data_IF_636661346790
#
_entry.id   IF_636661346790
#
_cell.length_a   1.000
_cell.length_b   1.000
_cell.length_c   1.000
_cell.angle_alpha   90.00
_cell.angle_beta   90.00
_cell.angle_gamma   90.00
#
_symmetry.space_group_name_H-M   'P 1'
#
loop_
_entity.id
_entity.type
_entity.pdbx_description
1 polymer ?
#
# COMPACT_ATOMS: atom_id res chain seq x y z
N UNK A 1 -35.98 -54.43 34.96
CA UNK A 1 -34.92 -54.67 34.19
C UNK A 1 -33.93 -53.22 33.98
N UNK A 2 -32.71 -53.58 35.20
CA UNK A 2 -31.78 -52.63 35.10
C UNK A 2 -31.00 -52.51 34.17
N UNK A 3 -30.90 -51.41 33.40
CA UNK A 3 -30.10 -50.79 32.53
C UNK A 3 -28.97 -50.13 32.71
N UNK A 4 -27.84 -51.06 32.59
CA UNK A 4 -26.34 -51.15 32.48
C UNK A 4 -25.63 -49.95 31.57
N UNK A 5 -25.56 -48.98 32.43
CA UNK A 5 -24.47 -47.92 31.34
C UNK A 5 -23.60 -47.81 30.66
N UNK A 6 -23.00 -48.28 29.69
CA UNK A 6 -21.56 -48.35 29.25
C UNK A 6 -21.02 -47.06 29.40
N UNK A 7 -20.12 -46.96 30.74
CA UNK A 7 -19.15 -45.61 30.69
C UNK A 7 -18.25 -46.06 29.71
N UNK A 8 -18.08 -44.93 28.47
CA UNK A 8 -17.14 -45.51 27.40
C UNK A 8 -15.88 -44.78 28.14
N UNK A 9 -14.70 -46.02 28.19
CA UNK A 9 -13.53 -45.23 28.35
C UNK A 9 -12.63 -43.81 27.95
N UNK A 10 -13.43 -43.22 26.67
CA UNK A 10 -13.13 -42.03 26.52
C UNK A 10 -13.02 -41.23 26.98
N UNK A 11 -13.70 -41.04 27.51
CA UNK A 11 -14.40 -39.97 28.81
C UNK A 11 -13.25 -40.00 29.63
N UNK A 12 -12.90 -40.90 30.25
CA UNK A 12 -11.94 -41.02 31.21
C UNK A 12 -10.26 -40.25 30.83
N UNK A 13 -10.01 -40.82 29.51
CA UNK A 13 -9.21 -39.96 29.07
C UNK A 13 -9.02 -38.51 28.63
N UNK A 14 -9.92 -37.93 28.25
CA UNK A 14 -10.54 -36.74 28.27
C UNK A 14 -10.31 -36.09 29.20
N UNK A 15 -10.62 -36.38 30.51
CA UNK A 15 -10.08 -35.55 31.76
C UNK A 15 -9.24 -35.62 32.06
N UNK A 16 -8.14 -36.62 31.96
CA UNK A 16 -6.69 -36.96 32.42
C UNK A 16 -6.26 -36.29 31.83
N UNK A 17 -6.38 -35.85 29.94
CA UNK A 17 -5.54 -35.09 29.36
C UNK A 17 -6.25 -33.66 30.00
N UNK A 18 -7.04 -33.20 29.85
CA UNK A 18 -7.71 -31.63 30.25
C UNK A 18 -6.77 -31.79 31.82
N UNK A 19 -6.80 -32.35 32.47
CA UNK A 19 -6.20 -32.29 33.93
C UNK A 19 -4.54 -31.67 33.54
N UNK A 20 -3.97 -32.50 32.66
CA UNK A 20 -2.60 -32.65 32.47
C UNK A 20 -2.19 -31.09 31.99
N UNK A 21 -3.45 -30.47 31.19
CA UNK A 21 -3.21 -29.19 30.03
C UNK A 21 -3.23 -28.64 31.11
N UNK A 22 -4.20 -28.38 32.54
CA UNK A 22 -3.94 -27.68 33.53
C UNK A 22 -3.01 -27.26 34.67
N UNK A 23 -2.32 -28.68 34.43
CA UNK A 23 -1.24 -28.58 35.71
C UNK A 23 0.37 -28.05 34.94
N UNK A 24 0.54 -27.74 33.72
CA UNK A 24 1.49 -27.69 32.67
C UNK A 24 1.82 -26.21 33.08
N UNK A 25 0.84 -24.87 33.29
CA UNK A 25 1.47 -23.84 33.68
C UNK A 25 2.04 -23.83 35.43
N UNK A 26 1.98 -24.42 36.25
CA UNK A 26 2.75 -24.51 37.13
C UNK A 26 4.16 -25.60 37.27
N UNK A 27 4.61 -25.66 36.51
CA UNK A 27 5.78 -26.13 36.35
C UNK A 27 6.73 -24.46 35.38
N UNK A 28 5.94 -23.62 34.73
CA UNK A 28 6.55 -22.88 34.35
C UNK A 28 7.27 -21.54 35.06
N UNK A 29 6.88 -21.81 36.41
CA UNK A 29 7.85 -20.39 37.31
C UNK A 29 9.24 -20.16 37.30
N UNK A 30 9.93 -20.93 36.36
CA UNK A 30 11.71 -20.40 36.45
C UNK A 30 11.39 -19.01 36.58
N UNK A 31 12.14 -18.71 37.90
CA UNK A 31 12.79 -17.87 38.83
C UNK A 31 12.96 -17.07 37.30
N UNK A 32 12.62 -15.64 37.42
CA UNK A 32 13.46 -14.99 35.87
C UNK A 32 14.12 -13.93 36.79
N UNK A 33 15.59 -14.49 36.91
CA UNK A 33 16.75 -13.43 37.32
C UNK A 33 16.28 -12.45 36.63
N UNK A 34 16.31 -11.38 37.07
CA UNK A 34 16.64 -9.88 36.57
C UNK A 34 17.97 -9.24 36.59
N UNK A 35 18.68 -8.52 35.84
CA UNK A 35 19.59 -8.29 36.02
C UNK A 35 19.38 -6.37 36.13
N UNK A 36 19.70 -5.63 36.74
CA UNK A 36 19.73 -3.98 36.67
C UNK A 36 20.71 -3.52 36.29
N UNK A 37 20.08 -2.92 34.96
CA UNK A 37 20.93 -2.01 33.55
C UNK A 37 21.05 -0.61 33.82
N UNK A 38 22.41 -0.29 34.23
CA UNK A 38 22.45 1.65 33.96
C UNK A 38 23.63 1.92 33.45
N UNK A 39 23.46 3.02 32.90
CA UNK A 39 24.44 3.86 32.17
C UNK A 39 23.95 5.75 31.74
N UNK A 40 25.04 5.80 30.80
CA UNK A 40 24.69 6.83 30.15
C UNK A 40 24.55 7.04 28.67
N UNK A 41 23.74 7.65 27.78
CA UNK A 41 24.20 7.95 26.49
C UNK A 41 24.26 9.21 26.10
N UNK A 42 25.19 9.41 25.34
CA UNK A 42 26.07 10.40 24.35
C UNK A 42 26.00 10.44 23.00
N UNK A 43 26.06 11.26 22.70
CA UNK A 43 26.72 11.87 20.97
C UNK A 43 28.08 11.50 20.88
N UNK A 44 28.19 11.97 19.82
CA UNK A 44 29.64 11.76 19.25
C UNK A 44 30.37 12.74 19.82
N UNK A 45 30.06 13.94 20.11
CA UNK A 45 30.52 14.82 21.05
C UNK A 45 31.01 15.22 22.66
N UNK A 46 30.15 13.72 23.22
CA UNK A 46 30.16 13.55 24.66
C UNK A 46 29.47 14.50 25.20
N UNK A 47 28.05 14.73 24.18
CA UNK A 47 26.92 15.33 25.04
C UNK A 47 26.03 14.38 25.82
N UNK A 48 25.29 14.86 26.86
CA UNK A 48 24.24 13.51 27.28
C UNK A 48 23.14 13.77 26.26
N UNK A 49 22.32 12.56 25.86
CA UNK A 49 21.52 12.31 24.63
C UNK A 49 20.08 11.91 25.65
N UNK A 50 19.11 13.27 26.18
CA UNK A 50 18.16 13.20 26.50
C UNK A 50 17.07 12.37 25.55
N UNK A 51 15.79 11.31 26.03
CA UNK A 51 14.30 11.05 25.86
C UNK A 51 15.18 10.12 24.82
N UNK A 52 16.33 9.22 24.61
CA UNK A 52 16.50 8.54 23.95
C UNK A 52 16.16 6.72 24.48
N UNK A 53 15.33 6.15 23.90
CA UNK A 53 14.55 4.67 23.82
C UNK A 53 15.32 4.10 24.56
N UNK A 54 15.27 3.43 25.34
CA UNK A 54 16.15 1.92 25.63
C UNK A 54 14.97 0.78 25.46
N UNK A 55 15.16 -0.21 24.95
CA UNK A 55 14.22 -1.53 24.95
C UNK A 55 15.11 -2.32 25.34
N UNK A 56 14.63 -3.54 25.90
CA UNK A 56 14.92 -4.86 25.78
C UNK A 56 14.39 -5.75 24.82
N UNK A 57 14.96 -6.14 23.66
CA UNK A 57 14.83 -6.72 22.65
C UNK A 57 13.81 -7.48 22.50
N UNK A 58 12.70 -7.76 21.49
CA UNK A 58 11.49 -8.83 21.87
C UNK A 58 10.63 -8.09 22.92
N UNK A 59 10.78 -7.26 23.84
CA UNK A 59 9.62 -7.41 25.05
C UNK A 59 9.30 -5.96 24.89
N UNK A 60 8.41 -5.73 25.64
CA UNK A 60 7.78 -4.20 25.95
C UNK A 60 8.20 -3.42 27.28
N UNK A 61 9.41 -3.95 28.07
CA UNK A 61 10.23 -3.74 28.94
C UNK A 61 10.88 -2.37 28.54
N UNK A 62 11.36 -1.33 28.61
CA UNK A 62 11.90 -0.52 28.28
C UNK A 62 12.19 1.10 29.26
N UNK A 63 13.10 2.00 28.94
CA UNK A 63 13.22 3.25 29.78
C UNK A 63 13.54 4.05 28.43
N UNK A 64 13.49 5.20 29.42
CA UNK A 64 14.02 6.83 27.98
C UNK A 64 15.19 7.26 29.42
N UNK A 65 16.33 7.67 28.64
CA UNK A 65 17.05 8.61 29.19
C UNK A 65 16.88 10.00 30.05
N UNK A 66 17.27 10.07 30.87
CA UNK A 66 16.99 11.52 31.55
C UNK A 66 17.89 12.85 31.05
N UNK A 67 17.72 13.96 31.55
CA UNK A 67 18.45 15.31 31.35
C UNK A 67 19.75 15.41 31.61
N UNK A 68 20.15 14.53 32.11
CA UNK A 68 21.97 13.64 32.12
C UNK A 68 21.97 13.31 31.02
N UNK A 69 21.41 12.46 30.43
CA UNK A 69 21.76 11.17 29.48
C UNK A 69 21.28 9.84 30.19
N UNK A 70 20.60 9.38 31.74
CA UNK A 70 21.36 8.69 32.59
C UNK A 70 19.75 7.39 32.48
N UNK A 71 19.87 6.63 31.91
CA UNK A 71 19.06 5.29 31.94
C UNK A 71 19.63 4.20 33.15
N UNK A 72 18.39 3.37 33.50
CA UNK A 72 18.27 2.33 34.17
C UNK A 72 16.98 1.39 33.98
N UNK A 73 17.56 0.26 33.60
CA UNK A 73 16.55 -0.88 33.43
C UNK A 73 16.60 -1.94 33.62
N UNK A 74 15.63 -2.70 34.14
CA UNK A 74 15.66 -4.04 34.49
C UNK A 74 15.98 -5.09 33.44
N UNK A 75 16.28 -6.11 33.13
CA UNK A 75 16.24 -6.88 32.19
C UNK A 75 16.71 -8.32 32.22
N UNK A 76 16.49 -8.75 31.45
CA UNK A 76 16.86 -11.09 31.68
C UNK A 76 18.17 -10.38 31.34
N UNK A 77 18.63 -12.14 32.10
CA UNK A 77 20.49 -11.97 31.89
C UNK A 77 20.65 -12.48 30.56
N UNK A 78 21.69 -12.03 29.61
CA UNK A 78 21.94 -12.25 28.15
C UNK A 78 20.94 -11.55 27.33
N UNK A 79 20.23 -10.53 27.90
CA UNK A 79 19.19 -9.98 26.77
C UNK A 79 20.17 -8.98 26.09
N UNK A 80 19.56 -8.45 24.62
CA UNK A 80 19.87 -7.32 24.31
C UNK A 80 19.05 -6.27 24.19
N UNK A 81 19.96 -5.20 24.53
CA UNK A 81 18.74 -3.51 24.98
C UNK A 81 19.39 -2.88 22.89
N UNK A 82 18.15 -2.17 23.15
CA UNK A 82 18.12 -1.44 21.63
C UNK A 82 17.70 -0.08 22.11
N UNK A 83 18.37 0.74 21.85
CA UNK A 83 18.98 1.95 22.08
C UNK A 83 18.42 2.54 20.73
N UNK A 84 17.39 3.71 20.57
CA UNK A 84 16.73 4.44 19.40
C UNK A 84 16.54 5.70 19.76
N UNK A 85 17.17 7.30 18.86
CA UNK A 85 16.73 7.82 19.32
C UNK A 85 16.26 8.69 17.55
N UNK A 86 15.79 9.95 17.84
CA UNK A 86 15.57 10.66 16.39
C UNK A 86 17.00 11.33 15.89
N UNK A 87 17.09 10.63 14.77
CA UNK A 87 18.55 11.21 13.93
C UNK A 87 19.42 10.63 14.23
N UNK A 88 19.38 9.51 14.93
CA UNK A 88 20.41 8.58 15.62
C UNK A 88 20.45 6.93 14.90
N UNK A 89 21.69 6.73 14.59
CA UNK A 89 21.79 5.32 14.41
C UNK A 89 21.30 4.17 15.44
N UNK A 90 19.81 3.74 15.41
CA UNK A 90 20.06 2.55 16.32
C UNK A 90 20.83 1.53 17.01
N UNK A 91 21.44 1.28 18.04
CA UNK A 91 22.33 0.78 18.21
C UNK A 91 21.72 -0.80 19.48
N UNK A 92 22.43 -1.86 18.91
CA UNK A 92 22.30 -3.17 19.65
C UNK A 92 23.29 -3.32 20.53
N UNK A 93 22.92 -3.88 21.89
CA UNK A 93 23.93 -3.98 23.05
C UNK A 93 23.67 -5.28 23.57
N UNK A 94 24.67 -5.96 23.55
CA UNK A 94 24.43 -7.27 24.95
C UNK A 94 24.70 -6.86 26.16
N UNK A 95 24.07 -7.39 27.48
CA UNK A 95 23.76 -6.79 28.27
C UNK A 95 25.48 -8.10 28.72
N UNK A 96 25.29 -9.24 28.30
CA UNK A 96 27.00 -9.80 28.48
C UNK A 96 27.36 -9.83 30.37
N UNK A 97 26.18 -9.61 31.18
CA UNK A 97 26.27 -9.63 32.70
C UNK A 97 26.84 -8.65 32.99
N UNK A 98 26.99 -6.97 32.70
CA UNK A 98 27.19 -5.97 32.85
C UNK A 98 26.54 -4.65 32.92
N UNK A 99 26.57 -4.63 34.54
CA UNK A 99 25.70 -3.34 35.39
C UNK A 99 25.99 -2.35 34.66
N UNK A 100 26.82 -1.74 34.41
CA UNK A 100 27.19 -0.41 33.66
C UNK A 100 27.34 -0.64 32.37
N UNK A 101 27.02 -0.10 31.50
CA UNK A 101 26.96 0.18 29.88
C UNK A 101 26.60 1.58 29.32
N UNK A 102 27.67 2.21 29.34
CA UNK A 102 27.51 3.65 28.55
C UNK A 102 27.62 3.09 26.66
N UNK A 103 26.79 3.99 26.70
CA UNK A 103 26.11 4.36 25.17
C UNK A 103 26.81 5.83 24.35
N UNK A 104 27.91 5.83 23.64
CA UNK A 104 27.55 6.24 22.12
C UNK A 104 26.85 6.35 20.94
N UNK A 105 25.67 7.29 20.61
CA UNK A 105 25.05 7.22 19.74
C UNK A 105 25.90 7.59 18.75
N UNK A 106 25.76 7.23 17.45
CA UNK A 106 26.31 7.55 16.20
C UNK A 106 25.17 8.66 15.38
N UNK A 107 25.30 9.57 14.74
CA UNK A 107 23.79 10.49 13.61
C UNK A 107 24.01 9.67 12.61
N UNK A 108 22.57 9.18 12.74
CA UNK A 108 22.05 8.69 11.17
C UNK A 108 21.79 9.64 9.99
N UNK A 109 23.15 9.85 9.37
CA UNK A 109 23.17 10.60 8.42
C UNK A 109 22.50 10.35 7.30
N UNK A 110 21.84 8.84 6.95
CA UNK A 110 21.30 8.44 6.01
C UNK A 110 19.61 8.54 6.76
N UNK A 111 19.00 8.93 8.03
CA UNK A 111 17.87 9.66 8.03
C UNK A 111 17.15 10.78 7.44
N UNK A 112 18.27 11.90 7.60
CA UNK A 112 18.34 12.79 6.94
C UNK A 112 17.92 13.43 5.35
N UNK A 113 18.38 12.38 4.62
CA UNK A 113 18.95 12.52 3.32
C UNK A 113 17.48 11.94 2.56
N UNK A 114 16.18 12.72 3.00
CA UNK A 114 15.21 12.57 1.64
C UNK A 114 15.68 13.13 0.72
N UNK A 115 16.02 12.78 -0.38
CA UNK A 115 16.24 13.20 -1.77
C UNK A 115 14.80 13.54 -2.14
N UNK A 116 14.71 14.13 -3.11
CA UNK A 116 13.03 14.49 -3.23
C UNK A 116 13.53 14.48 -5.31
N UNK A 117 12.82 13.83 -5.66
CA UNK A 117 12.81 13.81 -7.93
C UNK A 117 12.53 15.29 -7.54
N UNK A 118 13.15 16.17 -8.66
CA UNK A 118 12.47 17.12 -9.37
C UNK A 118 12.96 17.29 -10.35
N UNK A 119 12.12 17.32 -11.59
CA UNK A 119 12.37 16.81 -13.11
C UNK A 119 13.52 16.19 -13.51
N UNK A 120 14.21 16.59 -13.72
CA UNK A 120 15.63 15.49 -14.12
C UNK A 120 16.39 15.70 -13.41
N UNK A 121 16.36 15.88 -11.79
CA UNK A 121 17.40 16.11 -11.06
C UNK A 121 17.06 15.41 -9.91
N UNK A 122 17.49 15.16 -8.84
CA UNK A 122 17.45 15.02 -7.04
C UNK A 122 18.28 15.94 -6.48
N UNK A 123 17.06 16.62 -5.64
CA UNK A 123 17.54 17.54 -4.20
C UNK A 123 17.61 17.39 -3.20
N UNK A 124 17.85 17.51 -1.89
CA UNK A 124 17.65 17.29 -1.03
C UNK A 124 16.54 17.98 -0.32
N UNK A 125 15.76 17.31 0.27
CA UNK A 125 14.58 18.00 0.99
C UNK A 125 15.22 19.82 1.48
N UNK A 126 15.76 19.38 2.01
CA UNK A 126 16.67 20.98 3.19
C UNK A 126 16.58 21.62 2.03
N UNK A 127 16.86 21.68 0.84
CA UNK A 127 17.44 22.61 -0.21
C UNK A 127 16.43 23.39 -1.43
N UNK A 128 15.18 22.46 -0.85
CA UNK A 128 13.84 22.81 -1.67
C UNK A 128 13.60 24.18 -0.77
N UNK A 129 12.97 25.33 -0.81
CA UNK A 129 12.11 26.47 -1.05
C UNK A 129 10.82 25.95 -1.52
N UNK A 130 10.69 25.22 -1.97
CA UNK A 130 8.73 25.29 -2.45
C UNK A 130 7.99 23.82 -1.67
N UNK A 131 6.88 24.01 -1.52
CA UNK A 131 6.19 22.76 -0.84
C UNK A 131 5.67 21.76 -1.97
N UNK A 132 7.16 20.63 -1.88
CA UNK A 132 7.25 19.39 -2.24
C UNK A 132 6.61 18.75 -0.97
N UNK A 133 5.41 17.83 -0.89
CA UNK A 133 5.36 16.35 -0.09
C UNK A 133 5.82 15.24 -0.60
N UNK A 134 6.64 14.53 0.13
CA UNK A 134 7.56 13.44 0.19
C UNK A 134 6.61 12.30 0.52
N UNK A 135 6.25 11.13 -0.18
CA UNK A 135 5.55 10.32 0.47
C UNK A 135 6.49 8.82 -0.01
N UNK A 136 7.11 7.74 1.31
CA UNK A 136 8.00 6.54 0.28
C UNK A 136 6.78 5.45 0.66
N UNK A 137 7.10 4.05 0.21
CA UNK A 137 6.72 3.27 0.14
C UNK A 137 6.33 2.63 1.26
N UNK A 138 6.98 2.94 2.81
CA UNK A 138 7.14 2.34 3.99
C UNK A 138 5.38 3.09 4.64
N UNK A 139 5.02 4.28 3.76
CA UNK A 139 3.61 5.08 4.46
C UNK A 139 2.76 4.47 4.04
N UNK A 140 2.97 3.48 2.47
CA UNK A 140 1.58 2.45 1.91
C UNK A 140 1.86 1.08 2.18
N UNK A 141 2.18 0.79 3.50
CA UNK A 141 2.29 -0.11 3.78
C UNK A 141 1.13 -0.80 4.73
N UNK A 142 0.13 0.09 5.23
CA UNK A 142 -1.07 0.04 5.50
C UNK A 142 -2.51 0.32 4.90
N UNK A 143 -2.23 0.55 3.74
CA UNK A 143 -2.86 1.08 3.01
C UNK A 143 -3.52 -0.11 1.87
N UNK A 144 -5.10 -1.22 2.30
CA UNK A 144 -5.19 -1.72 1.61
C UNK A 144 -6.16 -1.54 0.32
N UNK A 145 -5.34 -0.44 -1.01
CA UNK A 145 -6.29 -0.27 -2.01
C UNK A 145 -5.40 -0.78 -3.13
N UNK A 146 -5.94 -1.16 -4.17
CA UNK A 146 -5.93 -1.25 -5.67
C UNK A 146 -5.48 -0.46 -6.15
N UNK A 147 -6.11 1.00 -6.54
CA UNK A 147 -5.50 1.84 -6.98
C UNK A 147 -4.96 2.85 -5.94
N UNK A 148 -3.63 3.15 -6.90
CA UNK A 148 -2.43 3.99 -6.50
C UNK A 148 -2.51 5.41 -5.84
N UNK A 149 -4.02 6.17 -6.34
CA UNK A 149 -4.71 7.17 -5.94
C UNK A 149 -5.05 7.48 -4.48
N UNK A 150 -5.56 6.65 -3.91
CA UNK A 150 -6.12 6.05 -2.61
C UNK A 150 -4.84 6.53 -1.63
N UNK A 151 -3.66 5.98 -2.34
CA UNK A 151 -2.25 5.25 -1.15
C UNK A 151 -2.04 6.96 -0.77
N UNK A 152 -2.41 8.38 -1.30
CA UNK A 152 -2.31 9.87 -0.65
C UNK A 152 -3.07 10.51 0.10
N UNK A 153 -4.40 9.94 0.02
CA UNK A 153 -5.51 9.98 0.49
C UNK A 153 -5.38 10.26 1.82
N UNK A 154 -5.73 12.17 2.57
CA UNK A 154 -5.44 11.96 3.50
C UNK A 154 -3.96 12.46 4.41
N UNK A 155 -2.95 12.04 3.18
CA UNK A 155 -1.71 12.24 3.94
C UNK A 155 -0.84 13.11 3.59
N UNK A 156 -1.81 14.26 2.65
CA UNK A 156 -1.03 15.55 1.90
C UNK A 156 -1.86 16.29 2.40
N UNK A 157 -1.03 17.25 2.60
CA UNK A 157 -2.08 18.62 3.03
C UNK A 157 -2.22 19.50 1.04
N UNK A 158 -3.38 19.82 1.28
CA UNK A 158 -3.92 20.94 0.11
C UNK A 158 -3.57 19.90 -1.00
N UNK A 159 -4.03 18.20 -0.82
CA UNK A 159 -4.50 17.07 -1.82
C UNK A 159 -5.76 16.45 -1.29
N UNK A 160 -6.46 16.87 -3.12
CA UNK A 160 -7.95 16.14 -2.27
C UNK A 160 -8.19 14.87 -3.29
N UNK A 161 -8.56 13.44 -2.58
CA UNK A 161 -8.15 12.59 -3.40
C UNK A 161 -10.31 12.24 -3.21
N UNK A 162 -10.60 11.82 -4.38
CA UNK A 162 -12.49 11.30 -4.32
C UNK A 162 -12.54 10.63 -5.05
N UNK A 163 -13.14 9.44 -4.48
CA UNK A 163 -13.90 8.40 -5.51
C UNK A 163 -14.97 8.29 -5.01
N UNK A 164 -15.93 9.07 -6.21
CA UNK A 164 -17.70 8.62 -5.99
C UNK A 164 -18.28 7.34 -6.47
N UNK A 165 -17.21 6.31 -7.40
CA UNK A 165 -17.51 5.29 -7.08
C UNK A 165 -16.71 3.74 -7.03
N UNK A 166 -16.04 3.79 -5.64
CA UNK A 166 -15.40 3.19 -4.74
C UNK A 166 -15.64 1.60 -5.32
N UNK A 167 -17.08 1.63 -5.18
CA UNK A 167 -17.71 -0.02 -5.82
C UNK A 167 -17.57 -0.15 -6.88
N UNK A 168 -17.05 0.79 -7.95
CA UNK A 168 -16.46 0.11 -9.54
C UNK A 168 -15.29 -0.37 -9.28
N UNK A 169 -15.48 -1.10 -10.31
CA UNK A 169 -13.51 -1.80 -10.10
C UNK A 169 -12.55 -1.00 -11.36
N UNK A 170 -13.40 -0.45 -12.36
CA UNK A 170 -12.69 0.97 -13.19
C UNK A 170 -12.65 1.97 -12.79
N UNK A 171 -13.51 2.38 -11.97
CA UNK A 171 -13.14 4.09 -11.32
C UNK A 171 -12.00 4.36 -10.87
N UNK A 172 -11.55 5.34 -10.68
CA UNK A 172 -10.18 5.80 -10.33
C UNK A 172 -10.39 7.15 -9.73
N UNK A 173 -9.80 7.03 -8.50
CA UNK A 173 -10.27 8.20 -7.63
C UNK A 173 -9.34 9.57 -8.71
N UNK A 174 -10.28 10.80 -8.37
CA UNK A 174 -10.07 12.02 -8.63
C UNK A 174 -8.98 12.58 -7.87
N UNK A 175 -7.74 12.99 -8.42
CA UNK A 175 -6.85 13.71 -7.78
C UNK A 175 -6.89 15.52 -8.22
N UNK A 176 -6.66 16.30 -7.00
CA UNK A 176 -6.75 17.86 -7.05
C UNK A 176 -6.11 18.17 -6.10
N UNK A 177 -5.23 19.07 -6.48
CA UNK A 177 -4.22 19.46 -5.62
C UNK A 177 -4.40 21.08 -6.08
N UNK A 178 -4.84 21.82 -4.54
CA UNK A 178 -4.94 23.15 -4.32
C UNK A 178 -6.48 23.63 -4.78
N UNK A 179 -6.88 23.17 -5.34
CA UNK A 179 -9.03 23.33 -5.83
C UNK A 179 -8.17 23.30 -7.34
N UNK A 180 -9.46 24.29 -7.85
CA UNK A 180 -10.19 24.35 -9.29
C UNK A 180 -9.23 25.26 -10.09
N UNK A 181 -7.97 25.48 -10.74
CA UNK A 181 -7.38 26.17 -11.36
C UNK A 181 -8.09 27.09 -13.11
N UNK A 182 -8.83 25.80 -13.59
CA UNK A 182 -9.57 26.07 -14.89
C UNK A 182 -11.06 25.15 -15.10
N UNK A 183 -12.00 26.12 -15.87
CA UNK A 183 -13.32 25.72 -15.86
C UNK A 183 -13.19 24.53 -17.62
N UNK A 184 -12.28 24.89 -17.92
CA UNK A 184 -12.39 23.89 -19.32
C UNK A 184 -11.35 22.95 -19.36
N UNK A 185 -9.96 23.11 -18.71
CA UNK A 185 -8.89 22.02 -18.93
C UNK A 185 -8.84 21.41 -17.92
N UNK A 186 -8.23 19.88 -18.11
CA UNK A 186 -8.27 18.66 -17.33
C UNK A 186 -8.07 19.29 -15.59
N UNK A 187 -8.39 18.73 -14.48
CA UNK A 187 -8.74 19.62 -13.36
C UNK A 187 -7.16 18.47 -12.62
N UNK A 188 -7.09 17.77 -12.89
CA UNK A 188 -6.03 16.35 -12.22
C UNK A 188 -4.55 16.85 -12.64
N UNK A 189 -3.63 16.70 -11.42
CA UNK A 189 -2.41 16.64 -11.63
C UNK A 189 -1.34 16.06 -12.80
N UNK A 190 -0.66 16.96 -13.46
CA UNK A 190 0.36 15.99 -14.44
C UNK A 190 1.16 14.80 -13.86
N UNK A 191 0.82 13.48 -14.28
CA UNK A 191 1.39 12.61 -13.22
C UNK A 191 2.83 11.80 -14.08
N UNK A 192 3.81 11.75 -13.66
CA UNK A 192 5.27 11.56 -14.02
C UNK A 192 5.60 10.40 -13.63
N UNK A 193 5.99 9.11 -14.35
CA UNK A 193 6.82 7.82 -14.10
C UNK A 193 8.30 7.92 -14.52
N UNK A 194 9.09 7.80 -13.96
CA UNK A 194 10.10 7.92 -13.42
C UNK A 194 10.75 8.89 -14.58
N UNK A 195 10.22 10.10 -14.15
CA UNK A 195 11.20 10.98 -15.38
C UNK A 195 10.14 11.18 -16.59
N UNK A 196 9.22 10.51 -16.73
CA UNK A 196 8.15 10.60 -17.86
C UNK A 196 7.37 10.80 -17.84
N UNK A 197 6.92 12.31 -18.05
CA UNK A 197 5.55 13.05 -18.13
C UNK A 197 4.53 12.49 -19.04
N UNK A 198 3.08 12.26 -18.40
CA UNK A 198 1.80 11.93 -19.07
C UNK A 198 1.49 10.37 -18.96
N UNK A 199 2.24 9.77 -17.64
CA UNK A 199 1.75 8.64 -17.06
C UNK A 199 0.03 8.55 -16.62
N UNK A 200 -0.24 7.56 -16.65
CA UNK A 200 -1.36 7.10 -15.78
C UNK A 200 -1.17 6.36 -14.66
N UNK A 201 -1.70 6.31 -13.10
CA UNK A 201 -1.52 5.67 -12.08
C UNK A 201 -2.43 4.08 -12.22
N UNK A 202 -2.95 4.53 -13.00
CA UNK A 202 -3.77 2.89 -13.22
C UNK A 202 -2.89 1.74 -14.04
N UNK A 203 -1.64 2.55 -14.37
CA UNK A 203 -0.93 1.95 -15.42
C UNK A 203 0.48 1.42 -14.68
N UNK A 204 0.26 1.59 -13.81
CA UNK A 204 1.28 0.99 -12.22
C UNK A 204 0.80 0.69 -11.03
N UNK A 205 1.28 -0.56 -11.02
CA UNK A 205 0.78 -1.42 -9.40
C UNK A 205 1.11 -1.05 -8.65
N UNK A 206 0.64 -0.81 -7.31
CA UNK A 206 1.19 -0.06 -5.83
C UNK A 206 2.34 -0.52 -5.33
N UNK A 207 2.19 -2.09 -5.73
CA UNK A 207 3.98 -2.86 -5.24
C UNK A 207 5.06 -2.41 -6.11
N UNK A 208 5.11 -1.62 -7.11
CA UNK A 208 5.96 -1.11 -7.89
C UNK A 208 6.38 0.42 -7.36
N UNK A 209 5.78 1.29 -6.41
CA UNK A 209 6.46 2.12 -5.96
C UNK A 209 7.18 2.08 -5.47
N UNK A 210 8.14 3.12 -5.37
CA UNK A 210 9.01 3.09 -4.25
C UNK A 210 8.59 4.50 -3.91
N UNK A 211 8.19 5.31 -4.37
CA UNK A 211 7.81 7.28 -3.53
C UNK A 211 6.75 8.13 -4.66
N UNK A 212 6.32 8.42 -3.99
CA UNK A 212 5.13 9.78 -4.65
C UNK A 212 5.92 11.01 -4.09
N UNK A 213 6.41 11.88 -5.27
CA UNK A 213 6.56 13.18 -4.87
C UNK A 213 5.62 14.45 -5.29
N UNK A 214 5.03 15.28 -4.49
CA UNK A 214 4.20 16.51 -4.83
C UNK A 214 4.30 17.32 -4.97
N UNK A 215 4.45 17.53 -5.88
CA UNK A 215 5.07 19.52 -6.04
C UNK A 215 3.51 20.40 -6.32
N UNK A 216 3.64 20.90 -5.87
CA UNK A 216 1.96 21.63 -5.13
C UNK A 216 2.22 22.98 -5.54
N UNK A 217 3.21 23.75 -5.96
CA UNK A 217 3.47 25.18 -5.96
C UNK A 217 3.75 25.03 -7.76
N UNK A 218 3.49 26.72 -8.12
CA UNK A 218 4.15 26.63 -9.68
C UNK A 218 5.61 26.65 -9.64
N UNK A 219 6.28 26.71 -8.69
CA UNK A 219 7.69 26.96 -8.52
C UNK A 219 8.58 25.07 -9.01
N UNK A 220 7.71 24.60 -8.18
CA UNK A 220 8.51 23.30 -8.36
C UNK A 220 7.77 22.65 -9.59
N UNK A 221 6.43 22.94 -10.33
CA UNK A 221 5.73 22.63 -11.47
C UNK A 221 6.51 23.23 -12.37
N UNK A 222 7.18 24.17 -12.76
CA UNK A 222 7.93 24.94 -13.69
C UNK A 222 8.49 24.16 -14.31
N UNK A 223 9.37 23.35 -14.20
CA UNK A 223 10.25 22.54 -14.84
C UNK A 223 9.19 21.52 -16.36
N UNK A 224 7.55 21.10 -15.79
CA UNK A 224 7.14 20.69 -16.53
C UNK A 224 6.15 21.76 -17.36
N UNK A 225 6.81 22.82 -17.41
CA UNK A 225 5.94 23.99 -18.16
C UNK A 225 4.38 23.91 -17.77
N UNK A 226 3.35 24.40 -18.70
CA UNK A 226 1.75 24.40 -18.61
C UNK A 226 1.05 23.19 -18.29
N UNK A 227 1.92 22.00 -18.83
CA UNK A 227 1.02 20.75 -18.07
C UNK A 227 1.33 20.42 -16.75
N UNK A 228 2.23 21.38 -15.58
CA UNK A 228 1.99 21.26 -14.62
C UNK A 228 1.48 22.29 -13.88
N UNK A 229 0.68 23.00 -14.33
CA UNK A 229 -0.05 24.09 -13.57
C UNK A 229 -1.02 23.82 -12.59
N UNK A 230 -1.66 22.46 -12.80
CA UNK A 230 -2.38 22.02 -11.71
C UNK A 230 -1.80 20.94 -10.56
N UNK A 231 -0.60 21.59 -10.47
CA UNK A 231 0.45 20.15 -9.42
C UNK A 231 1.17 19.48 -10.57
N UNK A 232 2.21 18.90 -9.92
CA UNK A 232 2.57 17.67 -10.25
C UNK A 232 2.70 16.26 -9.25
N UNK A 233 2.59 15.29 -9.86
CA UNK A 233 3.03 14.08 -9.00
C UNK A 233 3.90 12.97 -9.74
N UNK A 234 4.89 13.25 -9.29
CA UNK A 234 6.50 12.40 -9.86
C UNK A 234 6.25 10.94 -8.97
N UNK A 235 6.37 9.98 -9.66
CA UNK A 235 6.29 8.54 -8.96
C UNK A 235 7.71 8.00 -9.18
N UNK A 236 8.38 7.36 -8.28
CA UNK A 236 9.94 6.71 -8.89
C UNK A 236 9.31 5.21 -8.13
N UNK A 237 9.64 4.33 -9.61
CA UNK A 237 9.42 2.70 -9.16
C UNK A 237 10.60 2.70 -8.59
N UNK A 238 10.35 0.97 -8.24
CA UNK A 238 11.40 0.32 -6.83
C UNK A 238 12.41 -0.14 -7.95
N UNK A 239 13.38 -0.25 -7.56
CA UNK A 239 14.96 -0.88 -8.74
C UNK A 239 15.29 -1.79 -7.94
N UNK A 240 16.36 -2.61 -8.44
CA UNK A 240 16.39 -3.82 -8.00
C UNK A 240 17.58 -3.68 -6.65
N UNK A 241 18.03 -5.09 -5.73
CA UNK A 241 18.82 -4.79 -4.84
C UNK A 241 20.06 -4.50 -5.65
N UNK A 242 21.23 -3.81 -5.05
CA UNK A 242 22.62 -3.84 -5.27
C UNK A 242 23.53 -4.38 -4.29
N UNK A 243 22.99 -5.30 -3.56
CA UNK A 243 23.36 -6.16 -2.39
C UNK A 243 24.24 -7.67 -2.73
N UNK A 244 24.37 -7.74 -3.89
CA UNK A 244 25.02 -9.01 -4.64
C UNK A 244 23.76 -10.31 -4.34
N UNK A 245 22.73 -10.50 -3.62
CA UNK A 245 21.86 -11.33 -2.90
C UNK A 245 20.48 -10.86 -4.14
N UNK A 246 20.20 -12.54 -4.67
CA UNK A 246 19.17 -12.96 -5.20
C UNK A 246 17.58 -12.62 -4.04
N UNK A 247 16.91 -11.92 -4.74
CA UNK A 247 15.34 -11.74 -3.95
C UNK A 247 14.02 -12.24 -4.46
N UNK A 248 13.42 -12.83 -4.16
CA UNK A 248 11.88 -13.58 -4.31
C UNK A 248 10.82 -12.94 -3.23
N UNK A 249 10.32 -12.00 -4.24
CA UNK A 249 8.78 -11.82 -2.98
C UNK A 249 7.55 -11.94 -3.59
N UNK A 250 7.06 -12.71 -2.85
CA UNK A 250 5.38 -12.71 -2.93
C UNK A 250 4.55 -11.81 -1.93
N UNK A 251 3.70 -11.11 -2.73
CA UNK A 251 2.95 -10.12 -2.28
C UNK A 251 1.22 -10.65 -2.73
N UNK A 252 0.07 -10.89 -1.97
CA UNK A 252 -1.12 -11.53 -2.37
C UNK A 252 -1.96 -10.19 -1.25
N UNK A 253 -3.16 -9.78 -2.14
CA UNK A 253 -3.95 -8.51 -1.56
C UNK A 253 -4.94 -9.67 -1.85
N UNK A 254 -6.26 -9.61 -0.58
CA UNK A 254 -7.29 -9.78 -0.65
C UNK A 254 -8.19 -9.32 -0.38
N UNK A 255 -9.35 -8.66 -0.80
CA UNK A 255 -10.23 -7.60 -0.71
C UNK A 255 -11.35 -7.84 -0.63
N UNK A 256 -12.55 -7.80 0.24
CA UNK A 256 -14.04 -8.26 0.24
C UNK A 256 -14.87 -6.43 0.85
N UNK A 257 -15.70 -6.28 -0.22
CA UNK A 257 -16.46 -5.11 -0.14
C UNK A 257 -18.07 -5.26 -0.26
N UNK A 258 -18.34 -4.65 0.81
CA UNK A 258 -19.91 -4.86 0.86
C UNK A 258 -20.43 -3.71 1.23
N UNK A 259 -22.08 -3.65 0.50
CA UNK A 259 -22.75 -2.31 0.60
C UNK A 259 -23.02 -1.91 1.91
N UNK A 260 -22.69 -0.42 2.61
CA UNK A 260 -23.08 -0.53 3.73
C UNK A 260 -24.83 0.26 3.95
N UNK A 261 -24.75 0.66 2.81
CA UNK A 261 -26.22 1.36 2.70
C UNK A 261 -27.35 0.90 1.59
N UNK A 262 -28.46 0.43 1.85
CA UNK A 262 -29.28 0.15 0.93
C UNK A 262 -30.33 1.54 0.99
N UNK A 263 -30.49 1.69 -0.33
CA UNK A 263 -31.85 2.38 -0.91
C UNK A 263 -33.18 2.04 -0.43
N UNK A 264 -33.75 3.28 0.58
CA UNK A 264 -35.11 2.87 0.85
C UNK A 264 -35.70 2.52 -0.53
N UNK A 265 -35.70 2.53 -1.33
CA UNK A 265 -36.17 2.48 -2.66
C UNK A 265 -36.84 0.88 -3.35
N UNK A 266 -35.49 -0.13 -2.97
CA UNK A 266 -35.43 -1.44 -3.58
C UNK A 266 -36.23 -1.96 -2.11
N UNK A 267 -36.80 -3.12 -2.54
CA UNK A 267 -37.22 -4.40 -1.80
C UNK A 267 -35.71 -4.93 -2.02
N UNK A 268 -35.68 -6.02 -0.41
CA UNK A 268 -34.44 -6.31 -0.29
C UNK A 268 -34.10 -7.15 -1.20
N UNK A 269 -35.20 -8.09 -1.84
CA UNK A 269 -34.95 -9.13 -2.76
C UNK A 269 -34.40 -8.56 -3.94
N UNK A 270 -34.92 -7.48 -4.81
CA UNK A 270 -34.69 -6.40 -5.79
C UNK A 270 -33.25 -6.34 -5.39
N UNK A 271 -32.51 -5.58 -4.33
CA UNK A 271 -31.08 -5.38 -4.25
C UNK A 271 -30.23 -5.98 -4.03
N UNK A 272 -30.44 -7.67 -3.79
CA UNK A 272 -30.19 -9.04 -3.48
C UNK A 272 -29.96 -9.57 -5.13
N UNK A 273 -30.73 -9.22 -6.02
CA UNK A 273 -30.55 -9.53 -7.20
C UNK A 273 -29.72 -8.58 -8.37
N UNK A 274 -29.38 -7.32 -7.67
CA UNK A 274 -28.57 -6.42 -8.37
C UNK A 274 -27.33 -5.95 -8.30
N UNK A 275 -27.03 -6.31 -6.52
CA UNK A 275 -26.02 -6.29 -5.81
C UNK A 275 -25.53 -7.58 -5.35
N UNK A 276 -24.21 -7.58 -5.48
CA UNK A 276 -23.44 -8.91 -4.42
C UNK A 276 -22.38 -8.50 -3.80
N UNK A 277 -21.98 -8.93 -2.97
CA UNK A 277 -21.09 -9.03 -2.25
C UNK A 277 -19.46 -9.41 -3.10
N UNK A 278 -18.61 -8.10 -2.97
CA UNK A 278 -17.59 -8.41 -4.15
C UNK A 278 -16.23 -8.72 -3.63
N UNK A 279 -15.34 -9.54 -4.15
CA UNK A 279 -14.19 -9.93 -3.94
C UNK A 279 -12.88 -9.54 -4.96
N UNK A 280 -11.95 -8.67 -4.20
CA UNK A 280 -10.95 -8.28 -5.54
C UNK A 280 -9.85 -8.82 -4.39
N UNK A 281 -8.68 -9.40 -5.68
CA UNK A 281 -7.52 -10.08 -5.12
C UNK A 281 -6.34 -9.70 -6.09
N UNK A 282 -5.04 -9.73 -5.76
CA UNK A 282 -3.92 -9.14 -6.13
C UNK A 282 -2.61 -9.96 -5.54
N UNK A 283 -2.54 -11.38 -6.20
CA UNK A 283 -0.98 -11.91 -6.16
C UNK A 283 0.41 -11.03 -7.11
N UNK A 284 1.12 -10.63 -6.43
CA UNK A 284 2.77 -9.90 -7.42
C UNK A 284 3.18 -11.00 -6.39
N UNK A 285 4.28 -11.53 -7.87
CA UNK A 285 5.63 -11.92 -7.60
C UNK A 285 6.59 -11.27 -7.87
N UNK A 286 7.91 -10.58 -7.33
CA UNK A 286 8.78 -9.34 -7.92
C UNK A 286 10.10 -10.64 -7.23
N UNK A 287 10.76 -10.76 -8.63
CA UNK A 287 12.21 -11.06 -8.55
C UNK A 287 13.40 -9.84 -9.15
N UNK A 288 14.32 -9.71 -7.79
CA UNK A 288 15.28 -8.92 -7.39
C UNK A 288 16.66 -9.08 -7.55
N UNK A 289 17.59 -8.34 -7.86
CA UNK A 289 18.92 -8.78 -7.61
C UNK A 289 20.10 -8.19 -8.28
N UNK A 290 21.00 -7.86 -7.91
CA UNK A 290 22.12 -7.02 -8.76
C UNK A 290 23.64 -7.04 -8.04
N UNK A 291 24.57 -6.28 -8.43
CA UNK A 291 25.66 -5.82 -8.08
C UNK A 291 25.86 -4.45 -7.84
N UNK A 292 26.54 -4.04 -6.94
CA UNK A 292 27.10 -2.58 -7.34
C UNK A 292 27.42 -2.12 -8.22
N UNK A 293 26.92 -2.47 -9.57
CA UNK A 293 27.23 -1.50 -10.52
C UNK A 293 25.80 -1.84 -11.50
N UNK A 294 25.43 -2.86 -11.53
CA UNK A 294 23.66 -3.29 -12.53
C UNK A 294 23.30 -3.94 -11.03
N UNK A 295 22.16 -3.33 -11.29
CA UNK A 295 20.46 -3.87 -10.65
C UNK A 295 19.57 -4.56 -12.04
N UNK A 296 18.68 -5.29 -11.99
CA UNK A 296 17.65 -5.78 -12.04
C UNK A 296 16.26 -6.27 -11.24
N UNK A 297 14.97 -5.61 -11.53
CA UNK A 297 13.82 -6.06 -10.83
C UNK A 297 12.55 -6.56 -12.09
N UNK A 298 12.31 -7.22 -11.67
CA UNK A 298 11.12 -7.76 -12.28
C UNK A 298 9.74 -8.02 -11.61
N UNK A 299 8.81 -7.97 -11.62
CA UNK A 299 7.35 -8.07 -11.14
C UNK A 299 6.46 -8.29 -11.93
N UNK A 300 5.58 -9.44 -11.66
CA UNK A 300 4.67 -10.08 -12.22
C UNK A 300 3.32 -9.65 -11.44
N UNK A 301 2.33 -8.75 -11.67
CA UNK A 301 0.54 -9.12 -10.74
C UNK A 301 -0.47 -9.59 -11.81
N UNK A 302 -1.40 -9.85 -11.40
CA UNK A 302 -2.61 -10.07 -11.55
C UNK A 302 -3.66 -9.55 -10.84
N UNK A 303 -4.52 -9.16 -11.31
CA UNK A 303 -5.50 -8.69 -10.54
C UNK A 303 -6.81 -9.38 -10.86
N UNK A 304 -7.81 -9.62 -10.28
CA UNK A 304 -9.20 -10.14 -10.63
C UNK A 304 -10.00 -9.22 -9.71
N UNK A 305 -11.35 -7.94 -9.56
CA UNK A 305 -11.97 -7.22 -9.03
C UNK A 305 -13.39 -7.40 -9.69
N UNK A 306 -13.96 -7.81 -8.54
CA UNK A 306 -15.73 -7.55 -9.01
C UNK A 306 -16.15 -6.34 -8.38
N UNK A 307 -17.56 -5.71 -8.90
CA UNK A 307 -17.72 -4.75 -8.39
C UNK A 307 -18.79 -5.32 -7.60
N UNK A 308 -19.55 -4.12 -6.64
CA UNK A 308 -21.06 -4.82 -5.78
C UNK A 308 -22.18 -5.22 -6.89
N UNK A 309 -22.33 -4.40 -8.29
CA UNK A 309 -23.26 -4.98 -9.11
C UNK A 309 -23.00 -6.44 -9.59
N UNK A 310 -23.79 -6.79 -10.62
CA UNK A 310 -23.42 -8.23 -10.65
C UNK A 310 -23.08 -8.41 -12.24
N UNK A 311 -22.60 -7.04 -12.55
CA UNK A 311 -21.90 -7.17 -14.01
C UNK A 311 -20.74 -6.23 -14.26
N UNK A 312 -20.21 -5.50 -13.27
CA UNK A 312 -19.02 -4.89 -13.01
C UNK A 312 -17.73 -5.77 -12.78
N UNK A 313 -16.65 -5.79 -13.59
CA UNK A 313 -15.63 -6.59 -12.86
C UNK A 313 -14.60 -6.07 -13.93
N UNK A 314 -12.97 -6.80 -13.51
CA UNK A 314 -11.71 -6.10 -14.28
C UNK A 314 -10.84 -7.19 -13.64
N UNK A 315 -10.44 -7.83 -15.13
CA UNK A 315 -9.41 -8.84 -14.71
C UNK A 315 -8.04 -8.20 -15.58
N UNK A 316 -7.13 -7.82 -14.96
CA UNK A 316 -5.72 -7.19 -15.03
C UNK A 316 -4.47 -8.15 -15.38
N UNK A 317 -3.22 -8.71 -16.18
CA UNK A 317 -2.33 -9.00 -16.63
C UNK A 317 -1.50 -7.91 -16.49
N UNK A 318 -0.13 -7.63 -15.28
CA UNK A 318 0.51 -6.74 -15.64
C UNK A 318 1.98 -7.65 -15.16
N UNK A 319 3.28 -7.08 -16.13
CA UNK A 319 4.70 -7.17 -15.85
C UNK A 319 5.15 -5.47 -15.89
N UNK A 320 6.77 -5.93 -15.10
CA UNK A 320 7.58 -4.48 -15.28
C UNK A 320 9.18 -5.55 -15.03
N UNK A 321 9.23 -4.90 -15.95
CA UNK A 321 10.74 -5.27 -15.93
C UNK A 321 11.52 -3.96 -15.40
N UNK A 322 12.76 -4.06 -15.06
CA UNK A 322 13.69 -3.05 -15.06
C UNK A 322 15.32 -3.02 -14.99
N UNK A 323 15.95 -2.82 -15.49
CA UNK A 323 17.38 -2.93 -15.59
C UNK A 323 17.88 -1.80 -15.54
N UNK A 324 19.20 -1.77 -14.54
CA UNK A 324 19.86 -0.36 -14.32
C UNK A 324 21.46 -0.66 -14.28
N UNK A 325 22.37 -0.22 -14.91
CA UNK A 325 23.86 -0.51 -14.91
C UNK A 325 24.57 0.91 -15.06
N UNK A 326 25.00 1.38 -13.66
CA UNK A 326 25.66 2.22 -13.70
C UNK A 326 27.51 2.28 -14.11
N UNK A 327 28.18 2.58 -14.59
CA UNK A 327 29.95 2.18 -14.84
C UNK A 327 30.65 2.68 -13.79
N UNK A 328 31.98 1.53 -13.52
CA UNK A 328 32.49 1.98 -12.15
C UNK A 328 33.15 3.23 -11.92
N UNK A 329 33.62 4.25 -13.02
CA UNK A 329 33.66 5.73 -12.72
C UNK A 329 32.46 6.57 -12.20
N UNK A 330 31.10 5.65 -12.69
CA UNK A 330 30.08 6.33 -12.49
C UNK A 330 29.93 7.24 -13.38
N UNK A 331 30.55 7.76 -14.53
CA UNK A 331 30.18 8.46 -15.84
C UNK A 331 29.48 8.54 -16.28
N UNK A 332 28.91 6.79 -16.86
CA UNK A 332 27.59 6.38 -17.49
C UNK A 332 26.66 5.67 -16.64
N UNK A 333 25.34 5.88 -16.60
CA UNK A 333 24.51 5.60 -16.11
C UNK A 333 23.04 5.17 -17.44
N UNK A 334 22.66 3.99 -17.30
CA UNK A 334 21.53 2.95 -18.25
C UNK A 334 20.34 2.37 -17.22
N UNK A 335 19.63 2.70 -17.78
CA UNK A 335 18.31 2.22 -17.63
C UNK A 335 17.24 2.02 -18.50
N UNK A 336 16.66 0.48 -18.79
CA UNK A 336 15.45 0.34 -19.42
C UNK A 336 14.49 -0.30 -18.40
N UNK A 337 13.24 0.41 -18.59
CA UNK A 337 12.16 0.01 -17.78
C UNK A 337 11.00 -0.95 -19.57
N UNK A 338 10.44 -1.92 -19.32
CA UNK A 338 9.54 -2.54 -20.33
C UNK A 338 8.45 -2.88 -19.27
N UNK A 339 6.88 -2.32 -19.19
CA UNK A 339 5.85 -2.72 -18.83
C UNK A 339 4.42 -3.29 -19.67
N UNK A 340 4.24 -4.48 -19.58
CA UNK A 340 3.15 -4.40 -20.45
C UNK A 340 1.82 -4.70 -19.64
N UNK A 341 1.12 -4.55 -20.00
CA UNK A 341 -0.39 -4.97 -19.15
C UNK A 341 -1.68 -5.28 -20.07
N UNK A 342 -2.11 -6.20 -19.80
CA UNK A 342 -3.69 -6.10 -20.61
C UNK A 342 -4.66 -6.36 -19.60
N UNK A 343 -5.74 -5.78 -19.87
CA UNK A 343 -7.07 -5.61 -18.89
C UNK A 343 -8.41 -5.85 -19.93
N UNK A 344 -9.08 -6.88 -18.73
CA UNK A 344 -10.79 -6.77 -19.64
C UNK A 344 -11.14 -6.11 -18.48
N UNK A 345 -12.03 -5.63 -19.16
CA UNK A 345 -13.38 -5.19 -18.71
C UNK A 345 -15.00 -5.89 -19.10
N UNK A 346 -15.30 -5.40 -17.79
CA UNK A 346 -17.38 -5.86 -18.11
C UNK A 346 -17.70 -4.97 -16.72
N UNK A 347 -18.24 -3.75 -17.57
CA UNK A 347 -18.95 -2.60 -17.56
C UNK A 347 -20.34 -2.89 -17.30
N UNK A 348 -21.12 -2.17 -16.23
CA UNK A 348 -22.70 -2.58 -15.68
C UNK A 348 -22.93 -1.34 -16.48
N UNK A 349 -24.60 -1.68 -16.65
CA UNK A 349 -25.13 -0.82 -17.24
C UNK A 349 -25.91 0.45 -15.94
N UNK A 350 -25.42 1.64 -16.51
CA UNK A 350 -25.73 2.96 -15.60
C UNK A 350 -27.42 3.14 -15.67
N UNK A 351 -28.27 3.18 -16.67
CA UNK A 351 -29.23 3.20 -17.06
C UNK A 351 -30.14 2.30 -16.34
N UNK A 352 -29.79 1.31 -15.95
CA UNK A 352 -30.59 -0.24 -15.06
C UNK A 352 -30.67 0.70 -13.57
N UNK A 353 -29.61 0.87 -13.25
CA UNK A 353 -29.86 1.50 -12.12
C UNK A 353 -31.01 2.86 -11.77
N UNK A 354 -30.52 3.78 -12.80
CA UNK A 354 -31.73 4.58 -12.63
C UNK A 354 -33.28 4.24 -13.33
N UNK A 355 -33.15 3.06 -14.24
CA UNK A 355 -34.39 2.53 -14.20
C UNK A 355 -35.09 1.94 -13.06
N UNK A 356 -34.15 0.96 -12.18
CA UNK A 356 -34.86 0.42 -10.87
C UNK A 356 -35.31 2.03 -9.75
N UNK A 357 -34.78 2.99 -9.60
CA UNK A 357 -34.58 3.82 -8.71
C UNK A 357 -36.04 4.13 -9.51
N UNK A 358 -36.45 4.59 -10.51
CA UNK A 358 -37.80 5.01 -11.20
C UNK A 358 -38.46 3.76 -11.30
N UNK A 359 -38.55 2.74 -11.24
CA UNK A 359 -39.24 1.69 -11.08
C UNK A 359 -40.62 1.56 -10.30
N UNK A 360 -41.58 0.78 -10.81
CA UNK A 360 -42.88 0.82 -9.19
C UNK A 360 -42.19 -0.35 -8.62
N UNK A 361 -41.91 -0.46 -7.23
CA UNK A 361 -41.80 -1.26 -6.73
C UNK A 361 -42.59 -2.23 -6.07
N UNK A 362 -44.39 -2.14 -6.98
CA UNK A 362 -44.82 -3.35 -6.75
C UNK A 362 -45.03 -3.99 -8.08
N UNK A 363 -44.47 -3.82 -9.11
CA UNK A 363 -44.21 -4.70 -9.81
C UNK A 363 -43.42 -5.69 -9.90
N UNK A 364 -43.16 -7.00 -10.24
CA UNK A 364 -43.16 -8.35 -9.66
C UNK A 364 -41.56 -7.94 -10.70
N UNK A 365 -40.52 -8.58 -10.31
CA UNK A 365 -39.40 -9.01 -10.98
C UNK A 365 -39.18 -10.00 -11.97
N UNK A 366 -40.32 -10.69 -11.92
CA UNK A 366 -40.45 -12.34 -12.91
C UNK A 366 -41.96 -11.77 -12.87
N UNK A 367 -42.42 -12.23 -14.37
CA UNK A 367 -43.47 -12.53 -14.86
C UNK A 367 -44.15 -13.82 -13.91
N UNK A 368 -45.66 -13.67 -13.38
CA UNK A 368 -46.49 -13.82 -12.44
C UNK A 368 -46.78 -15.37 -12.82
N UNK A 369 -46.95 -15.39 -14.23
CA UNK A 369 -47.54 -15.97 -14.97
C UNK A 369 -46.49 -16.88 -15.65
N UNK A 370 -45.54 -16.58 -15.87
CA UNK A 370 -44.25 -17.80 -16.45
C UNK A 370 -42.87 -17.15 -15.65
N UNK A 371 -42.91 -17.87 -14.48
CA UNK A 371 -40.97 -16.84 -13.82
C UNK A 371 -40.00 -17.23 -14.39
N UNK A 372 -39.80 -17.91 -15.68
CA UNK A 372 -38.75 -17.82 -16.22
C UNK A 372 -38.53 -16.68 -17.22
N UNK A 373 -39.60 -15.88 -17.33
CA UNK A 373 -39.50 -14.63 -17.87
C UNK A 373 -39.29 -12.91 -17.20
N UNK A 374 -38.80 -12.52 -17.82
CA UNK A 374 -38.73 -11.21 -16.34
C UNK A 374 -40.17 -10.27 -16.96
N UNK A 375 -40.66 -9.57 -15.66
CA UNK A 375 -41.80 -9.08 -16.13
C UNK A 375 -41.38 -7.54 -17.23
N UNK A 376 -42.84 -7.60 -18.18
CA UNK A 376 -42.38 -6.12 -18.92
C UNK A 376 -43.10 -5.02 -17.96
N UNK A 377 -41.77 -4.01 -18.16
CA UNK A 377 -42.11 -2.58 -17.03
C UNK A 377 -42.45 -1.52 -18.29
N UNK A 378 -42.60 -2.26 -19.48
CA UNK A 378 -43.61 -1.16 -20.55
C UNK A 378 -44.99 -0.44 -19.94
N UNK A 379 -45.15 1.26 -20.43
CA UNK A 379 -46.07 1.69 -19.48
C UNK A 379 -45.60 2.53 -18.32
N UNK A 380 -44.78 1.98 -17.67
CA UNK A 380 -44.07 2.78 -16.57
C UNK A 380 -42.64 3.84 -17.25
N UNK A 381 -42.66 4.76 -16.17
CA UNK A 381 -41.43 5.94 -17.08
C UNK A 381 -40.25 4.87 -16.85
N UNK A 382 -39.95 4.03 -16.14
CA UNK A 382 -38.96 2.69 -16.59
C UNK A 382 -39.41 1.89 -17.92
N UNK A 383 -38.74 2.00 -18.59
CA UNK A 383 -39.39 1.38 -19.85
C UNK A 383 -38.50 -0.16 -20.48
N UNK A 384 -37.80 -0.85 -19.18
CA UNK A 384 -37.87 -2.08 -19.01
C UNK A 384 -37.21 -2.91 -17.87
N UNK A 385 -36.94 -3.86 -17.68
CA UNK A 385 -36.73 -4.57 -17.02
C UNK A 385 -35.49 -4.25 -16.56
N UNK A 386 -34.78 -3.83 -15.12
CA UNK A 386 -33.18 -3.56 -14.56
C UNK A 386 -32.54 -4.45 -14.52
N UNK A 387 -33.13 -5.49 -14.02
CA UNK A 387 -32.32 -6.59 -14.06
C UNK A 387 -32.10 -7.48 -15.30
N UNK A 388 -32.96 -7.61 -15.81
CA UNK A 388 -32.38 -8.02 -17.38
C UNK A 388 -31.84 -7.18 -17.98
N UNK A 389 -31.49 -6.01 -18.14
CA UNK A 389 -30.57 -5.34 -18.92
C UNK A 389 -29.72 -5.56 -18.34
N UNK A 390 -29.25 -5.66 -16.99
CA UNK A 390 -28.11 -5.68 -16.21
C UNK A 390 -27.73 -7.45 -16.58
N UNK A 391 -28.39 -8.17 -16.89
CA UNK A 391 -27.99 -9.84 -16.73
C UNK A 391 -27.38 -9.92 -18.87
N UNK A 392 -28.26 -8.89 -19.48
CA UNK A 392 -28.23 -9.63 -21.05
C UNK A 392 -27.17 -8.45 -21.43
N UNK A 393 -26.88 -7.29 -21.05
CA UNK A 393 -26.04 -6.60 -21.78
C UNK A 393 -25.09 -6.88 -21.61
N UNK A 394 -24.05 -7.09 -22.87
CA UNK A 394 -22.92 -7.36 -22.49
C UNK A 394 -21.96 -5.82 -22.99
N UNK A 395 -21.66 -5.31 -22.17
CA UNK A 395 -20.68 -3.86 -22.14
C UNK A 395 -19.32 -4.31 -21.41
N UNK A 396 -18.48 -4.49 -22.17
CA UNK A 396 -16.93 -4.66 -21.82
C UNK A 396 -16.01 -4.29 -23.34
N UNK A 397 -14.32 -4.25 -22.81
CA UNK A 397 -13.76 -4.10 -23.21
C UNK A 397 -12.24 -4.79 -22.99
N UNK A 398 -11.38 -4.77 -24.22
CA UNK A 398 -10.06 -5.13 -23.80
C UNK A 398 -9.14 -3.82 -24.01
N UNK A 399 -8.50 -3.40 -23.07
CA UNK A 399 -7.24 -2.78 -23.56
C UNK A 399 -5.60 -3.64 -23.13
N UNK A 400 -5.03 -3.33 -24.12
CA UNK A 400 -3.63 -4.00 -24.22
C UNK A 400 -2.81 -2.69 -23.89
N UNK A 401 -1.47 -2.55 -23.61
CA UNK A 401 -0.94 -0.86 -22.98
C UNK A 401 0.76 -2.03 -22.93
N UNK A 402 1.36 -1.01 -23.71
CA UNK A 402 2.93 -1.42 -23.92
C UNK A 402 3.61 -0.66 -23.48
N UNK A 403 4.12 -0.24 -21.68
CA UNK A 403 4.93 1.19 -21.24
C UNK A 403 6.22 0.76 -21.45
N UNK A 404 7.13 1.37 -21.83
CA UNK A 404 8.90 1.61 -22.18
C UNK A 404 9.46 2.38 -22.25
N UNK A 405 10.72 2.51 -21.96
CA UNK A 405 11.56 3.46 -21.73
C UNK A 405 12.99 2.82 -21.29
N UNK A 406 14.15 4.07 -22.12
CA UNK A 406 15.12 3.76 -22.09
C UNK A 406 16.04 5.29 -22.02
N UNK A 407 16.94 5.23 -20.38
CA UNK A 407 17.53 6.43 -20.25
C UNK A 407 18.93 5.63 -20.30
N UNK A 408 19.58 7.15 -20.81
CA UNK A 408 21.26 7.26 -20.74
C UNK A 408 21.36 8.46 -19.76
N UNK A 409 22.50 8.49 -18.94
CA UNK A 409 22.55 9.96 -18.54
C UNK A 409 24.29 9.80 -18.58
N UNK A 410 24.71 10.78 -18.93
CA UNK A 410 26.19 10.68 -18.58
C UNK A 410 26.54 11.93 -17.99
N UNK A 411 27.05 11.79 -16.72
CA UNK A 411 27.90 12.37 -15.64
C UNK A 411 29.49 12.84 -15.95
N UNK A 412 29.50 13.99 -16.43
CA UNK A 412 30.81 14.51 -17.04
C UNK A 412 31.32 15.20 -15.90
N UNK A 413 31.22 15.41 -14.75
CA UNK A 413 31.43 15.96 -13.11
C UNK A 413 33.03 15.11 -12.84
N UNK A 414 32.72 13.69 -13.03
CA UNK A 414 34.11 12.76 -12.53
C UNK A 414 35.19 13.16 -13.13
N UNK A 415 35.50 13.75 -14.78
CA UNK A 415 35.87 14.30 -15.50
C UNK A 415 36.84 14.94 -15.40
N UNK A 416 36.31 15.96 -14.74
CA UNK A 416 36.60 17.47 -14.07
C UNK A 416 37.47 17.12 -12.80
N UNK A 417 37.42 16.18 -11.89
CA UNK A 417 38.26 16.44 -10.68
C UNK A 417 39.51 15.09 -10.59
#
# INVERSE_FOLDING_TARGET
MKKKTKIYPWKMYFHVLLGMFFLLPALLNAQNATVKVSGIVTDTNNEPLIGVSDAEKGTTNGAITDVDGKYSLTVRPTSSLRFSFISYKALEVKEDGRQTINIRMEDDVQALNEVVVIGYGTLDKKELTSAVSHISSKDFLHISSLDPSMMIQGKVAGVSVTNTAAADPHNQASIQIRGISSRAAGLGPLIVIDGIPGGSLTKISPNDIASMDILKDGAASAIYGTRGSNGVIVITTKKGSRDGKFHATYKGMLTASLPLHELDQLTAEEFREIHRTCFSHKPTVTLSGGTSQSNYRCSVDYRNATGIDIRSGREEYGARASINHTTKNGLLDFSVNIAPRIAYRENSSWDAFKIAMDANPTTPLFDPENPHLYSDFTGQEALWNPVEELKLEQNGGETKLLDWDATVKLNLLPLLA
#
